data_IF_324941341695
#
_entry.id   IF_324941341695
#
_cell.length_a   1.000
_cell.length_b   1.000
_cell.length_c   1.000
_cell.angle_alpha   90.00
_cell.angle_beta   90.00
_cell.angle_gamma   90.00
#
_symmetry.space_group_name_H-M   'P 1'
#
loop_
_entity.id
_entity.type
_entity.pdbx_description
1 polymer ?
#
# COMPACT_ATOMS: atom_id res chain seq x y z
N UNK A 1 12.04 14.75 5.07
CA UNK A 1 11.28 13.92 5.53
C UNK A 1 9.60 14.21 5.67
N UNK A 2 8.82 13.01 5.28
CA UNK A 2 7.19 14.04 5.43
C UNK A 2 7.00 13.61 7.16
N UNK A 3 5.75 14.24 7.80
CA UNK A 3 5.13 13.62 8.94
C UNK A 3 4.44 12.34 8.81
N UNK A 4 4.27 11.76 9.72
CA UNK A 4 3.94 10.75 9.61
C UNK A 4 1.81 10.62 9.11
N UNK A 5 1.53 11.79 9.36
CA UNK A 5 -0.04 12.40 8.61
C UNK A 5 0.06 12.65 7.21
N UNK A 6 1.13 13.04 6.96
CA UNK A 6 1.26 13.44 5.70
C UNK A 6 1.65 11.99 4.39
N UNK A 7 2.51 10.61 5.42
CA UNK A 7 2.55 9.21 4.96
C UNK A 7 1.37 8.80 5.03
N UNK A 8 0.47 8.80 5.91
CA UNK A 8 -0.81 8.35 5.91
C UNK A 8 -1.54 8.79 4.77
N UNK A 9 -1.75 10.34 4.57
CA UNK A 9 -2.63 10.51 3.17
C UNK A 9 -2.05 10.20 2.09
N UNK A 10 -0.64 10.13 2.32
CA UNK A 10 -0.29 9.53 0.85
C UNK A 10 -0.69 8.07 0.27
N UNK A 11 -0.33 7.45 1.71
CA UNK A 11 -0.80 6.13 1.65
C UNK A 11 -2.22 5.95 1.22
N UNK A 12 -2.81 6.41 1.68
CA UNK A 12 -4.66 6.48 1.54
C UNK A 12 -4.80 6.87 -0.07
N UNK A 13 -4.30 7.91 -0.34
CA UNK A 13 -4.18 8.30 -2.26
C UNK A 13 -3.71 7.42 -3.08
N UNK A 14 -2.86 6.58 -2.89
CA UNK A 14 -2.22 6.02 -3.21
C UNK A 14 -3.37 4.80 -3.44
N UNK A 15 -3.86 4.16 -2.18
CA UNK A 15 -4.83 2.95 -2.45
C UNK A 15 -6.23 3.22 -3.02
N UNK A 16 -6.40 4.51 -2.54
CA UNK A 16 -7.51 5.14 -3.32
C UNK A 16 -7.35 5.10 -5.15
N UNK A 17 -6.18 5.33 -5.90
CA UNK A 17 -5.74 5.30 -7.04
C UNK A 17 -5.76 3.61 -7.38
N UNK A 18 -4.78 2.98 -6.60
CA UNK A 18 -4.87 1.26 -6.55
C UNK A 18 -6.25 0.49 -6.57
N UNK A 19 -7.15 1.34 -6.12
CA UNK A 19 -8.06 0.28 -6.52
C UNK A 19 -9.37 0.24 -7.53
N UNK A 20 -9.29 2.01 -7.87
CA UNK A 20 -9.90 1.89 -8.88
C UNK A 20 -9.02 1.35 -9.99
N UNK A 21 -7.51 1.52 -10.10
CA UNK A 21 -6.62 0.76 -11.25
C UNK A 21 -7.32 -0.59 -11.53
N UNK A 22 -7.39 -1.20 -10.51
CA UNK A 22 -7.59 -2.80 -9.73
C UNK A 22 -8.89 -3.05 -10.21
N UNK A 23 -10.20 -2.14 -10.19
CA UNK A 23 -11.34 -2.03 -10.05
C UNK A 23 -12.19 -3.39 -10.70
N UNK A 24 -11.27 -3.98 -12.16
CA UNK A 24 -11.41 -5.55 -12.42
C UNK A 24 -10.73 -6.35 -12.12
N UNK A 25 -10.37 -6.42 -10.91
CA UNK A 25 -9.27 -7.31 -10.72
C UNK A 25 -10.12 -8.60 -9.98
N UNK A 26 -9.22 -9.80 -10.39
CA UNK A 26 -9.69 -11.15 -9.88
C UNK A 26 -9.96 -10.88 -8.11
N UNK A 27 -10.77 -12.28 -7.50
CA UNK A 27 -10.34 -11.91 -6.15
C UNK A 27 -9.35 -11.96 -4.89
N UNK A 28 -8.73 -12.15 -5.85
CA UNK A 28 -7.31 -12.56 -4.72
C UNK A 28 -6.89 -10.64 -4.80
N UNK A 29 -6.82 -9.98 -5.45
CA UNK A 29 -6.57 -8.70 -5.42
C UNK A 29 -7.81 -8.07 -4.66
N UNK A 30 -8.95 -7.82 -4.81
CA UNK A 30 -10.07 -7.26 -3.98
C UNK A 30 -9.47 -7.49 -2.68
N UNK A 31 -9.47 -9.22 -2.27
CA UNK A 31 -9.10 -9.28 -0.77
C UNK A 31 -7.83 -8.19 -0.48
N UNK A 32 -6.31 -8.34 -0.99
CA UNK A 32 -5.29 -7.68 -1.07
C UNK A 32 -5.77 -6.11 -0.29
N UNK A 33 -6.61 -5.18 -1.00
CA UNK A 33 -6.94 -4.11 -0.95
C UNK A 33 -8.22 -3.84 0.10
N UNK A 34 -8.80 -4.90 -0.02
CA UNK A 34 -10.13 -4.64 1.70
C UNK A 34 -9.11 -5.10 2.59
N UNK A 35 -7.85 -5.87 3.03
CA UNK A 35 -7.67 -6.00 3.92
C UNK A 35 -6.48 -4.80 4.32
N UNK A 36 -6.10 -4.39 3.19
CA UNK A 36 -4.83 -3.18 3.26
C UNK A 36 -6.08 -2.02 3.73
N UNK A 37 -7.28 -1.46 3.32
CA UNK A 37 -7.86 -0.63 3.93
C UNK A 37 -8.85 -0.57 5.00
N UNK A 38 -8.65 -2.39 5.41
CA UNK A 38 -9.15 -2.51 6.86
C UNK A 38 -8.03 -2.15 8.19
N UNK A 39 -6.84 -2.30 7.41
CA UNK A 39 -5.51 -2.18 8.47
C UNK A 39 -5.20 -0.54 8.58
N UNK A 40 -5.72 0.19 7.18
CA UNK A 40 -5.12 1.20 7.12
C UNK A 40 -6.72 2.54 8.08
N UNK A 41 -7.52 1.89 8.45
CA UNK A 41 -8.37 2.61 8.84
C UNK A 41 -8.65 2.12 10.42
N UNK A 42 -7.87 1.36 11.20
CA UNK A 42 -7.69 0.51 12.12
C UNK A 42 -6.23 1.54 12.33
N UNK A 43 -5.54 2.29 11.90
CA UNK A 43 -4.51 2.82 12.29
C UNK A 43 -3.87 2.53 13.61
N UNK A 44 -3.34 0.79 13.13
CA UNK A 44 -2.44 0.37 14.66
C UNK A 44 -0.95 0.20 13.79
N UNK A 45 -0.86 0.06 12.66
CA UNK A 45 -0.20 -0.47 11.86
C UNK A 45 0.47 0.68 11.09
N UNK A 46 1.92 1.49 10.99
CA UNK A 46 2.56 2.05 10.33
C UNK A 46 1.97 1.95 8.54
N UNK A 47 1.36 3.21 7.41
CA UNK A 47 0.95 2.63 6.45
C UNK A 47 2.49 2.43 5.40
N UNK A 48 3.23 2.53 5.89
CA UNK A 48 4.66 1.94 5.22
C UNK A 48 4.59 0.62 5.08
N UNK A 49 4.24 -0.04 6.08
CA UNK A 49 4.15 -1.39 6.49
C UNK A 49 3.12 -2.10 5.36
N UNK A 50 1.73 -1.20 6.35
CA UNK A 50 0.98 -1.79 5.30
C UNK A 50 1.02 -2.01 3.69
N UNK A 51 1.47 -0.35 3.03
CA UNK A 51 1.95 -0.42 1.82
C UNK A 51 2.98 -1.56 1.21
N UNK A 52 3.96 -1.72 1.82
CA UNK A 52 4.76 -2.90 1.86
C UNK A 52 3.89 -4.37 1.82
N UNK A 53 3.09 -4.76 2.26
CA UNK A 53 2.61 -5.94 2.66
C UNK A 53 1.64 -6.00 1.07
N UNK A 54 1.12 -4.79 0.25
CA UNK A 54 0.13 -5.05 -0.30
C UNK A 54 1.03 -5.21 -1.59
N UNK A 55 2.25 -4.39 -1.95
CA UNK A 55 3.28 -4.26 -2.78
C UNK A 55 3.66 -5.96 -3.31
N UNK A 56 4.35 -6.82 -1.85
CA UNK A 56 4.63 -7.56 -1.55
C UNK A 56 3.84 -9.41 -2.44
N UNK A 57 2.27 -9.09 -2.02
CA UNK A 57 1.55 -9.61 -2.11
C UNK A 57 1.24 -9.69 -3.78
N UNK A 58 0.66 -8.45 -4.13
CA UNK A 58 0.87 -8.04 -5.54
C UNK A 58 2.06 -8.91 -6.80
N UNK A 59 3.48 -8.70 -6.24
CA UNK A 59 4.31 -9.49 -7.05
C UNK A 59 3.90 -10.54 -7.01
N UNK A 60 4.19 -10.92 -5.77
CA UNK A 60 3.60 -12.82 -5.70
C UNK A 60 2.90 -13.26 -6.55
N UNK A 61 1.86 -12.81 -6.27
CA UNK A 61 0.93 -12.71 -7.65
C UNK A 61 1.22 -12.48 -9.13
N UNK A 62 1.76 -11.73 -9.30
CA UNK A 62 2.08 -11.48 -10.86
C UNK A 62 3.54 -12.90 -11.10
N UNK A 63 4.12 -13.39 -10.12
CA UNK A 63 5.18 -13.79 -10.33
C UNK A 63 4.91 -15.73 -10.68
N UNK A 64 3.56 -15.97 -9.56
CA UNK A 64 2.65 -17.28 -9.98
C UNK A 64 2.10 -17.10 -10.80
N UNK A 65 2.20 -16.13 -12.20
CA UNK A 65 1.33 -16.06 -13.31
C UNK A 65 -0.23 -15.90 -12.83
N UNK A 66 -0.47 -15.48 -11.84
CA UNK A 66 -2.17 -15.71 -11.08
C UNK A 66 -3.14 -14.24 -11.95
N UNK A 67 -2.15 -13.36 -12.34
CA UNK A 67 -2.74 -11.50 -12.65
C UNK A 67 -1.65 -11.62 -13.54
N UNK A 68 -2.09 -10.42 -14.75
CA UNK A 68 -1.80 -9.42 -15.55
C UNK A 68 -1.67 -8.27 -14.77
N UNK A 69 -0.93 -7.28 -14.57
CA UNK A 69 -0.58 -6.06 -14.66
C UNK A 69 -0.51 -5.27 -15.23
N UNK A 70 -1.08 -4.09 -15.45
CA UNK A 70 -1.28 -3.15 -16.28
C UNK A 70 0.01 -2.38 -15.73
N UNK A 71 0.49 -1.49 -17.36
CA UNK A 71 1.60 -0.41 -16.83
C UNK A 71 1.55 0.69 -16.09
N UNK A 72 -0.17 1.08 -15.77
CA UNK A 72 -0.65 1.79 -14.76
C UNK A 72 -0.53 1.60 -13.35
N UNK A 73 -0.93 0.15 -13.10
CA UNK A 73 -1.12 -0.42 -11.76
C UNK A 73 0.59 -0.28 -11.57
N UNK A 74 1.45 -0.49 -12.16
CA UNK A 74 2.69 -1.05 -11.80
C UNK A 74 3.50 0.10 -11.77
N UNK A 75 3.27 1.30 -12.22
CA UNK A 75 3.80 2.40 -11.79
C UNK A 75 2.90 2.99 -10.62
N UNK A 76 2.19 3.07 -10.59
CA UNK A 76 0.91 2.80 -8.81
C UNK A 76 2.22 2.14 -7.79
N UNK A 77 2.18 0.90 -8.18
CA UNK A 77 2.91 -0.30 -7.39
C UNK A 77 4.22 0.76 -6.91
N UNK A 78 5.06 0.79 -8.01
CA UNK A 78 6.67 1.56 -7.82
C UNK A 78 6.47 2.77 -7.15
N UNK A 79 5.53 3.72 -6.76
CA UNK A 79 5.03 5.17 -6.23
C UNK A 79 4.95 4.61 -4.86
N UNK A 80 3.82 3.32 -4.38
CA UNK A 80 3.81 2.37 -3.20
C UNK A 80 5.17 1.98 -2.31
N UNK A 81 5.74 0.95 -3.29
CA UNK A 81 7.08 0.96 -3.06
C UNK A 81 8.22 1.84 -2.82
N UNK A 82 7.89 3.39 -3.40
CA UNK A 82 8.72 4.26 -2.76
C UNK A 82 7.91 5.13 -1.48
N UNK A 83 7.00 4.54 -1.22
CA UNK A 83 6.20 4.59 0.14
C UNK A 83 6.69 4.24 1.24
N UNK A 84 6.76 3.04 0.91
CA UNK A 84 6.94 1.80 2.11
C UNK A 84 8.52 1.83 2.90
N UNK A 85 9.64 2.54 1.46
CA UNK A 85 10.80 2.69 1.69
C UNK A 85 11.28 3.81 2.21
N UNK A 86 10.19 4.90 2.86
CA UNK A 86 10.26 6.01 3.74
C UNK A 86 10.25 5.67 5.52
N UNK A 87 11.58 6.34 5.64
CA UNK A 87 11.53 6.55 6.82
C UNK A 87 10.54 7.27 7.34
N UNK A 88 10.08 7.43 8.40
CA UNK A 88 9.62 8.00 9.59
C UNK A 88 10.49 8.72 10.48
N UNK A 89 10.85 9.88 10.79
CA UNK A 89 11.49 10.58 11.98
C UNK A 89 11.14 9.81 13.05
N UNK A 90 12.02 8.75 13.40
CA UNK A 90 12.23 8.32 15.04
C UNK A 90 12.54 7.05 15.16
N UNK A 91 12.94 6.10 15.60
CA UNK A 91 13.21 4.60 16.32
C UNK A 91 12.92 4.57 17.83
N UNK A 92 12.69 5.68 18.29
CA UNK A 92 12.22 5.70 19.95
C UNK A 92 11.12 6.64 20.47
N UNK A 93 10.31 6.70 19.33
CA UNK A 93 9.20 7.44 19.69
C UNK A 93 7.61 6.46 19.68
N UNK A 94 6.91 6.09 20.68
CA UNK A 94 5.52 5.37 20.21
C UNK A 94 5.37 5.62 18.87
N UNK A 95 4.72 4.79 17.80
CA UNK A 95 3.93 4.86 16.50
C UNK A 95 3.04 5.80 17.45
N UNK A 96 3.12 6.99 16.58
CA UNK A 96 2.31 8.12 16.63
C UNK A 96 1.31 7.62 14.94
N UNK A 97 -0.31 7.27 15.55
CA UNK A 97 -1.03 7.23 14.50
C UNK A 97 -1.33 8.12 13.61
N UNK A 98 -0.99 9.56 13.48
CA UNK A 98 -1.04 10.85 12.95
C UNK A 98 0.23 11.58 13.10
#
# INVERSE_FOLDING_TARGET
MKSNKAIAAQANQLMTIFKVENAASGVEVQKIIDQAQEKLDKRQIPPQKIIEEVVLAMYSLKVKGIISISDATFKTLKEMEKLSRQRSWLPFRPYDPW
#
